data_IF_685844616118
#
_entry.id   IF_685844616118
#
_cell.length_a   1.000
_cell.length_b   1.000
_cell.length_c   1.000
_cell.angle_alpha   90.00
_cell.angle_beta   90.00
_cell.angle_gamma   90.00
#
_symmetry.space_group_name_H-M   'P 1'
#
loop_
_entity.id
_entity.type
_entity.pdbx_description
1 polymer ?
#
# COMPACT_ATOMS: atom_id res chain seq x y z
N UNK A 1 9.73 -0.02 3.84
CA UNK A 1 9.35 1.47 4.69
C UNK A 1 10.16 2.41 3.46
N UNK A 2 8.96 3.76 3.68
CA UNK A 2 9.12 4.36 2.82
C UNK A 2 9.77 5.47 3.71
N UNK A 3 10.84 6.25 3.41
CA UNK A 3 11.67 7.00 3.98
C UNK A 3 11.52 8.30 3.21
N UNK A 4 10.39 9.43 3.01
CA UNK A 4 10.36 10.50 2.55
C UNK A 4 10.64 11.78 3.66
N UNK A 5 11.91 12.35 2.61
CA UNK A 5 12.94 13.29 3.41
C UNK A 5 12.32 14.57 2.99
N UNK A 6 11.71 15.37 3.54
CA UNK A 6 11.29 16.77 3.17
C UNK A 6 12.51 17.60 3.58
N UNK A 7 13.43 18.12 3.04
CA UNK A 7 14.68 18.82 3.27
C UNK A 7 13.81 20.46 3.20
N UNK A 8 13.91 20.92 4.19
CA UNK A 8 13.75 22.33 4.49
C UNK A 8 14.83 23.08 4.78
N UNK A 9 15.30 23.81 3.26
CA UNK A 9 16.54 24.28 3.10
C UNK A 9 16.37 25.77 3.17
N UNK A 10 15.07 26.25 4.13
CA UNK A 10 14.84 27.44 3.78
C UNK A 10 15.24 28.54 5.08
N UNK A 11 15.57 27.87 6.04
CA UNK A 11 16.12 28.43 7.49
C UNK A 11 17.65 28.67 7.40
N UNK A 12 18.79 29.47 6.91
CA UNK A 12 20.60 29.01 7.78
C UNK A 12 20.53 30.10 8.48
N UNK A 13 20.63 29.42 9.84
CA UNK A 13 21.37 29.74 10.98
C UNK A 13 21.29 31.22 11.16
N UNK A 14 20.15 31.37 12.38
CA UNK A 14 20.14 32.40 13.45
C UNK A 14 20.23 31.25 14.91
N UNK A 15 21.18 32.00 15.74
CA UNK A 15 20.80 31.10 17.32
C UNK A 15 19.95 31.67 17.76
N UNK A 16 18.82 30.75 18.09
CA UNK A 16 17.36 30.83 18.95
C UNK A 16 16.60 30.87 18.25
N UNK A 17 16.79 30.21 16.69
CA UNK A 17 15.39 30.00 15.88
C UNK A 17 15.07 28.30 16.32
N UNK A 18 13.52 27.74 15.98
CA UNK A 18 13.72 26.70 16.03
C UNK A 18 12.74 26.48 15.00
N UNK A 19 12.53 25.22 13.88
CA UNK A 19 11.67 24.74 13.12
C UNK A 19 10.91 23.47 13.00
N UNK A 20 10.24 23.20 13.11
CA UNK A 20 9.28 22.04 12.90
C UNK A 20 8.75 21.41 11.87
N UNK A 21 7.62 20.35 12.17
CA UNK A 21 6.68 19.82 11.46
C UNK A 21 5.23 19.26 11.87
N UNK A 22 3.88 19.85 11.13
CA UNK A 22 2.70 19.13 11.78
C UNK A 22 3.05 17.78 10.40
N UNK A 23 2.65 16.41 10.82
CA UNK A 23 2.81 15.57 9.78
C UNK A 23 1.12 15.52 9.24
N UNK A 24 0.01 16.05 9.60
CA UNK A 24 -1.21 15.80 8.93
C UNK A 24 -2.11 14.63 9.41
N UNK A 25 -1.11 13.65 9.96
CA UNK A 25 -1.90 12.36 10.61
C UNK A 25 -2.28 12.21 12.10
N UNK A 26 -2.77 13.56 12.44
CA UNK A 26 -3.02 13.77 13.81
C UNK A 26 -1.91 13.85 14.90
N UNK A 27 -1.16 13.08 14.74
CA UNK A 27 0.54 13.23 15.57
C UNK A 27 0.92 14.28 16.06
N UNK A 28 1.15 14.60 17.52
CA UNK A 28 1.89 16.66 17.45
C UNK A 28 2.89 16.74 17.01
N UNK A 29 3.13 17.93 16.53
CA UNK A 29 3.85 18.40 16.03
C UNK A 29 5.19 18.37 16.82
N UNK A 30 6.52 18.08 15.61
CA UNK A 30 7.80 17.55 15.81
C UNK A 30 8.70 19.35 15.80
N UNK A 31 8.93 19.41 16.79
CA UNK A 31 9.76 20.81 16.77
C UNK A 31 11.53 20.47 17.27
N UNK A 32 12.22 20.86 16.75
CA UNK A 32 13.87 20.99 17.01
C UNK A 32 14.27 22.34 17.31
N UNK A 33 15.32 22.70 17.81
CA UNK A 33 16.07 23.46 17.63
C UNK A 33 16.99 23.77 16.18
N UNK A 34 17.37 25.42 15.95
CA UNK A 34 18.04 24.94 14.59
C UNK A 34 19.65 24.72 15.13
N UNK A 35 19.72 25.03 16.27
CA UNK A 35 21.21 24.38 16.73
C UNK A 35 21.53 22.66 16.70
N UNK A 36 20.35 21.88 17.05
CA UNK A 36 20.59 20.91 17.48
C UNK A 36 20.38 20.45 16.10
N UNK A 37 19.72 20.20 15.13
CA UNK A 37 19.44 19.35 13.83
C UNK A 37 19.05 20.59 12.67
N UNK A 38 19.46 19.82 11.79
CA UNK A 38 19.09 20.70 10.33
C UNK A 38 18.08 20.16 9.28
N UNK A 39 17.99 18.97 9.82
CA UNK A 39 16.40 17.76 9.17
C UNK A 39 15.59 17.52 10.57
N UNK A 40 14.33 17.36 9.95
CA UNK A 40 13.17 16.02 10.79
C UNK A 40 12.57 15.52 9.33
N UNK A 41 13.02 13.79 10.10
CA UNK A 41 12.71 12.53 9.57
C UNK A 41 11.01 12.51 10.54
N UNK A 42 10.16 12.36 9.06
CA UNK A 42 9.21 11.63 9.07
C UNK A 42 8.59 10.43 8.65
N UNK A 43 8.20 9.64 9.59
CA UNK A 43 7.56 8.07 9.22
C UNK A 43 5.95 8.02 8.88
N UNK A 44 5.73 7.58 8.24
CA UNK A 44 4.29 7.36 7.85
C UNK A 44 4.01 5.79 7.40
N UNK A 45 3.11 5.10 7.98
CA UNK A 45 3.07 3.66 8.54
C UNK A 45 1.67 3.51 7.32
N UNK A 46 0.31 4.25 7.73
CA UNK A 46 -0.32 4.12 6.36
C UNK A 46 -0.60 4.78 5.31
N UNK A 47 -0.97 4.45 3.92
CA UNK A 47 -1.06 5.08 3.15
C UNK A 47 -2.10 5.87 3.25
N UNK A 48 -2.13 7.24 2.24
CA UNK A 48 -2.88 8.14 2.45
C UNK A 48 -2.35 10.04 1.75
N UNK A 49 -2.95 10.70 1.58
CA UNK A 49 -2.60 12.03 1.33
C UNK A 49 -2.90 12.80 2.18
N UNK A 50 -1.54 13.00 2.90
CA UNK A 50 -1.00 13.65 4.04
C UNK A 50 -0.40 15.44 3.51
N UNK A 51 -1.36 16.44 4.50
CA UNK A 51 -1.21 17.59 4.17
C UNK A 51 0.24 17.96 5.65
N UNK A 52 1.15 17.92 5.19
CA UNK A 52 2.50 18.37 5.67
C UNK A 52 2.32 19.58 6.30
N UNK A 53 2.12 20.41 7.23
CA UNK A 53 2.83 21.69 7.64
C UNK A 53 4.17 21.77 8.35
N UNK A 54 5.33 22.39 7.08
CA UNK A 54 6.78 22.57 7.85
C UNK A 54 6.36 24.36 8.09
N UNK A 55 7.26 24.30 9.11
CA UNK A 55 7.11 25.51 10.06
C UNK A 55 8.42 26.21 10.27
N UNK A 56 8.81 27.17 10.39
CA UNK A 56 10.13 27.83 11.04
C UNK A 56 9.80 29.09 12.36
N UNK A 57 10.56 29.47 13.58
CA UNK A 57 10.12 30.33 14.47
C UNK A 57 11.13 31.00 14.42
N UNK A 58 11.59 32.31 14.40
CA UNK A 58 12.30 33.24 14.46
C UNK A 58 12.47 33.19 16.24
N UNK A 59 13.91 34.56 16.47
CA UNK A 59 13.81 34.79 18.16
C UNK A 59 12.80 35.23 18.60
N UNK A 60 11.77 36.32 17.43
CA UNK A 60 10.70 37.55 18.28
C UNK A 60 9.59 36.28 18.54
N UNK A 61 9.65 35.15 18.14
CA UNK A 61 8.55 34.16 18.19
C UNK A 61 7.45 34.26 16.61
N UNK A 62 7.90 34.59 15.88
CA UNK A 62 7.44 34.66 14.71
C UNK A 62 6.99 33.74 13.95
N UNK A 63 6.12 32.90 13.54
CA UNK A 63 5.72 31.55 12.74
C UNK A 63 6.04 31.55 11.53
N UNK A 64 6.50 31.57 10.37
CA UNK A 64 5.83 31.06 9.31
C UNK A 64 5.60 29.58 8.75
N UNK A 65 4.48 29.13 8.36
CA UNK A 65 4.12 28.08 8.01
C UNK A 65 4.18 27.71 6.23
N UNK A 66 4.77 26.41 5.69
CA UNK A 66 4.24 25.95 4.53
C UNK A 66 3.99 24.65 4.27
N UNK A 67 2.70 24.74 3.61
CA UNK A 67 1.92 23.45 3.57
C UNK A 67 2.43 22.44 2.39
N UNK A 68 2.80 21.43 2.36
CA UNK A 68 3.48 20.23 1.73
C UNK A 68 2.53 19.07 1.33
N UNK A 69 2.16 18.83 0.49
CA UNK A 69 1.36 17.72 0.12
C UNK A 69 1.95 16.23 0.26
N UNK A 70 2.21 15.20 0.98
CA UNK A 70 3.02 14.32 0.87
C UNK A 70 2.17 12.73 0.42
N UNK A 71 2.20 12.34 -0.93
CA UNK A 71 0.97 11.16 -1.03
C UNK A 71 1.96 9.82 -0.89
N UNK A 72 1.51 9.08 0.18
CA UNK A 72 1.86 7.84 0.64
C UNK A 72 1.37 6.60 0.01
N UNK A 73 1.24 5.95 -0.75
CA UNK A 73 0.94 4.75 -1.98
C UNK A 73 1.59 3.88 -1.09
N UNK A 74 0.70 2.09 -1.24
CA UNK A 74 0.88 1.24 -0.33
C UNK A 74 0.73 0.21 -1.49
N UNK A 75 2.03 -0.74 -1.44
CA UNK A 75 2.54 -1.75 -2.29
C UNK A 75 3.03 -3.26 -1.47
N UNK A 76 1.58 -3.95 -1.24
CA UNK A 76 2.28 -5.28 -0.61
C UNK A 76 2.02 -6.72 -1.76
N UNK A 77 3.20 -7.50 -1.53
CA UNK A 77 3.33 -8.83 -1.55
C UNK A 77 3.22 -9.59 -0.91
N UNK A 78 2.52 -10.88 -1.47
CA UNK A 78 2.17 -11.47 -0.45
C UNK A 78 2.37 -13.14 -1.49
N UNK A 79 2.84 -14.32 -0.67
CA UNK A 79 3.51 -15.53 -0.72
C UNK A 79 3.19 -16.52 -0.40
N UNK A 80 2.24 -17.26 -0.84
CA UNK A 80 1.85 -18.85 -0.50
C UNK A 80 2.52 -19.69 -1.66
N UNK A 81 3.45 -20.83 -1.01
CA UNK A 81 3.93 -21.61 -1.57
C UNK A 81 3.35 -23.40 -0.96
N UNK A 82 3.00 -23.90 -2.21
CA UNK A 82 2.90 -25.32 -1.93
C UNK A 82 1.47 -25.71 -1.16
N UNK A 83 0.50 -24.73 -1.56
CA UNK A 83 -0.80 -24.45 -0.98
C UNK A 83 -1.81 -25.18 -1.71
N UNK A 84 -2.64 -26.48 -0.99
CA UNK A 84 -4.12 -27.08 -1.37
C UNK A 84 -5.07 -26.39 -0.77
N UNK A 85 -5.35 -25.34 0.29
CA UNK A 85 -6.25 -24.43 0.65
C UNK A 85 -5.39 -22.85 0.93
N UNK A 86 -5.34 -21.98 -0.33
CA UNK A 86 -4.83 -20.94 -0.17
C UNK A 86 -5.73 -19.62 0.60
N UNK A 87 -4.72 -18.99 1.47
CA UNK A 87 -5.19 -18.31 2.37
C UNK A 87 -5.46 -17.61 1.89
N UNK A 88 -6.55 -16.83 2.69
CA UNK A 88 -7.40 -15.35 1.84
C UNK A 88 -6.33 -14.16 2.32
N UNK A 89 -6.22 -13.42 0.79
CA UNK A 89 -5.26 -12.52 1.15
C UNK A 89 -6.31 -11.24 1.52
N UNK A 90 -5.83 -10.16 2.41
CA UNK A 90 -7.23 -9.27 3.40
C UNK A 90 -6.10 -7.89 3.27
N UNK A 91 -6.50 -6.63 2.83
CA UNK A 91 -6.40 -5.47 3.03
C UNK A 91 -7.18 -4.41 3.12
N UNK A 92 -6.65 -3.44 3.76
CA UNK A 92 -7.95 -2.19 3.76
C UNK A 92 -7.52 -1.10 2.91
N UNK A 93 -8.38 -0.56 2.53
CA UNK A 93 -8.53 0.26 1.49
C UNK A 93 -8.50 1.94 1.71
N UNK A 94 -8.64 1.82 3.51
CA UNK A 94 -9.41 2.62 4.32
C UNK A 94 -7.76 3.95 4.18
N UNK A 95 -8.13 4.98 3.81
CA UNK A 95 -7.12 5.93 4.08
C UNK A 95 -6.66 5.89 5.79
N UNK A 96 -4.89 5.79 6.55
CA UNK A 96 -4.59 5.63 7.63
C UNK A 96 -5.20 7.50 8.48
N UNK A 97 -5.39 8.24 7.91
CA UNK A 97 -5.35 9.80 8.33
C UNK A 97 -6.75 10.41 8.04
N UNK A 98 -8.09 9.74 7.27
CA UNK A 98 -9.16 10.01 7.29
C UNK A 98 -9.31 11.01 6.05
N UNK A 99 -8.02 11.27 5.64
CA UNK A 99 -8.34 11.75 4.45
C UNK A 99 -8.67 11.61 2.76
N UNK A 100 -8.09 12.13 1.47
CA UNK A 100 -8.96 11.78 0.39
C UNK A 100 -8.76 10.67 -0.10
N UNK A 101 -9.58 9.77 -0.67
CA UNK A 101 -9.99 8.26 -0.57
C UNK A 101 -8.65 8.18 -2.10
N UNK A 102 -8.18 6.63 -1.81
CA UNK A 102 -7.24 6.13 -3.05
C UNK A 102 -8.30 6.44 -4.60
N UNK A 103 -7.77 6.69 -5.53
CA UNK A 103 -8.45 6.61 -6.88
C UNK A 103 -8.46 5.35 -7.33
N UNK A 104 -8.08 4.26 -7.08
CA UNK A 104 -7.93 2.39 -7.17
C UNK A 104 -7.25 1.84 -6.12
N UNK A 105 -7.03 0.76 -6.74
CA UNK A 105 -6.36 -0.63 -6.27
C UNK A 105 -5.91 -1.34 -7.24
N UNK A 106 -4.51 -1.80 -7.76
CA UNK A 106 -4.27 -2.55 -8.79
C UNK A 106 -3.89 -4.22 -8.03
N UNK A 107 -4.57 -5.06 -8.65
CA UNK A 107 -4.21 -6.37 -8.22
C UNK A 107 -3.68 -7.51 -9.12
N UNK A 108 -2.47 -7.50 -9.02
CA UNK A 108 -1.85 -8.68 -9.83
C UNK A 108 -1.89 -10.05 -9.12
N UNK A 109 -2.24 -11.30 -9.57
CA UNK A 109 -2.35 -12.59 -9.06
C UNK A 109 -1.44 -13.07 -10.05
N UNK A 110 -0.82 -14.08 -9.11
CA UNK A 110 -0.64 -14.92 -10.59
C UNK A 110 -0.26 -16.87 -9.38
N UNK A 111 -0.58 -17.40 -10.11
CA UNK A 111 -0.67 -18.72 -10.16
C UNK A 111 -0.01 -19.89 -10.80
N UNK A 112 0.93 -20.49 -10.00
CA UNK A 112 2.23 -21.63 -10.36
C UNK A 112 1.39 -22.68 -10.43
N UNK A 113 0.91 -23.82 -11.55
CA UNK A 113 0.62 -24.79 -11.08
C UNK A 113 2.23 -25.88 -11.30
N UNK A 114 2.59 -26.19 -10.39
CA UNK A 114 4.43 -27.27 -10.52
C UNK A 114 4.20 -28.11 -10.92
N UNK A 115 5.11 -28.03 -11.84
CA UNK A 115 5.24 -29.44 -12.67
C UNK A 115 5.68 -30.95 -12.11
N UNK A 116 4.72 -31.40 -11.93
CA UNK A 116 4.93 -33.01 -11.64
C UNK A 116 6.34 -33.78 -12.45
N UNK A 117 7.14 -34.24 -12.02
CA UNK A 117 7.62 -35.35 -13.34
C UNK A 117 7.49 -36.67 -13.23
N UNK A 118 6.29 -36.82 -12.37
CA UNK A 118 6.18 -38.59 -11.95
C UNK A 118 4.59 -38.51 -12.85
N UNK A 119 4.29 -38.82 -13.62
CA UNK A 119 2.97 -39.63 -14.05
C UNK A 119 2.00 -39.16 -14.24
N UNK A 120 1.29 -38.35 -13.57
CA UNK A 120 0.18 -37.23 -13.30
C UNK A 120 -0.05 -35.78 -12.95
N UNK A 121 0.62 -35.20 -13.94
CA UNK A 121 0.88 -33.68 -13.51
C UNK A 121 -0.48 -33.12 -14.31
N UNK A 122 -1.82 -33.02 -13.70
CA UNK A 122 -2.98 -32.10 -13.86
C UNK A 122 -2.90 -30.97 -14.05
N UNK A 123 -3.91 -30.47 -14.73
CA UNK A 123 -4.16 -28.92 -14.88
C UNK A 123 -4.50 -28.50 -13.63
N UNK A 124 -4.91 -27.29 -13.26
CA UNK A 124 -6.07 -27.01 -12.23
C UNK A 124 -6.56 -25.86 -12.87
N UNK A 125 -7.83 -26.07 -12.10
CA UNK A 125 -8.98 -24.56 -12.43
C UNK A 125 -8.99 -24.35 -11.43
N UNK A 126 -8.62 -22.65 -11.46
CA UNK A 126 -9.01 -21.69 -10.19
C UNK A 126 -9.99 -20.49 -10.17
N UNK A 127 -10.20 -20.13 -9.41
CA UNK A 127 -11.13 -19.08 -9.26
C UNK A 127 -10.33 -17.62 -8.37
N UNK A 128 -10.34 -16.62 -8.99
CA UNK A 128 -10.81 -15.60 -7.98
C UNK A 128 -11.43 -14.83 -7.95
N UNK A 129 -11.73 -14.83 -6.16
CA UNK A 129 -12.69 -13.23 -6.01
C UNK A 129 -12.52 -12.22 -5.36
N UNK A 130 -12.57 -11.16 -5.58
CA UNK A 130 -12.68 -10.04 -4.75
C UNK A 130 -14.13 -9.48 -4.29
N UNK A 131 -13.56 -9.74 -2.64
CA UNK A 131 -14.77 -10.16 -1.97
C UNK A 131 -14.53 -8.60 -0.42
N UNK A 132 -15.91 -7.79 -0.74
CA UNK A 132 -15.79 -7.04 0.59
C UNK A 132 -17.22 -7.01 1.22
N UNK A 133 -17.52 -6.32 2.32
CA UNK A 133 -18.75 -6.37 3.09
C UNK A 133 -19.87 -6.29 2.52
N UNK A 134 -19.84 -5.84 1.05
CA UNK A 134 -21.47 -6.25 0.26
C UNK A 134 -21.32 -7.47 -0.52
N UNK A 135 -20.24 -8.52 -0.52
CA UNK A 135 -20.00 -9.33 -1.21
C UNK A 135 -18.82 -9.30 -2.30
N UNK A 136 -19.03 -10.25 -3.07
CA UNK A 136 -18.22 -10.44 -4.14
C UNK A 136 -18.51 -9.18 -5.28
N UNK A 137 -17.26 -8.41 -5.53
CA UNK A 137 -17.28 -7.47 -6.43
C UNK A 137 -16.52 -8.11 -7.63
N UNK A 138 -15.81 -8.56 -8.10
CA UNK A 138 -15.18 -8.99 -9.31
C UNK A 138 -14.72 -10.66 -9.14
N UNK A 139 -15.21 -11.53 -10.09
CA UNK A 139 -14.73 -12.54 -9.94
C UNK A 139 -13.28 -12.80 -11.59
N UNK A 140 -13.02 -14.01 -11.61
CA UNK A 140 -12.25 -14.33 -12.59
C UNK A 140 -11.75 -15.91 -12.24
N UNK A 141 -11.57 -16.58 -13.23
CA UNK A 141 -11.26 -18.30 -13.41
C UNK A 141 -10.24 -18.89 -14.35
N UNK A 142 -9.92 -19.89 -14.16
CA UNK A 142 -8.58 -19.71 -15.55
C UNK A 142 -8.05 -21.14 -14.60
N UNK A 143 -7.97 -22.40 -16.05
CA UNK A 143 -7.61 -23.48 -16.13
C UNK A 143 -6.22 -23.09 -16.66
N UNK A 144 -5.12 -24.17 -15.42
CA UNK A 144 -3.76 -23.77 -15.74
C UNK A 144 -3.19 -24.68 -15.92
N UNK A 145 -2.26 -24.81 -17.12
CA UNK A 145 -2.25 -26.46 -17.50
C UNK A 145 -0.60 -26.91 -16.38
N UNK A 146 -0.51 -28.36 -16.73
CA UNK A 146 0.63 -28.54 -15.63
C UNK A 146 2.11 -27.76 -15.86
N UNK A 147 2.77 -27.04 -14.97
CA UNK A 147 3.65 -26.69 -15.43
C UNK A 147 3.98 -25.22 -15.65
N UNK A 148 2.42 -24.93 -15.67
CA UNK A 148 2.65 -23.11 -16.47
C UNK A 148 2.05 -22.45 -14.66
N UNK A 149 1.69 -21.26 -15.42
CA UNK A 149 1.58 -20.22 -14.66
C UNK A 149 0.24 -19.12 -15.32
N UNK A 150 -0.39 -19.00 -14.71
CA UNK A 150 -1.79 -18.44 -15.05
C UNK A 150 -1.48 -16.67 -13.90
N UNK A 151 -2.55 -15.94 -14.73
CA UNK A 151 -2.61 -14.53 -13.91
C UNK A 151 -3.83 -14.07 -14.26
N UNK A 152 -4.07 -13.16 -13.29
CA UNK A 152 -5.18 -12.06 -13.13
C UNK A 152 -4.87 -10.94 -12.86
N UNK A 153 -5.09 -9.85 -13.41
CA UNK A 153 -4.69 -8.52 -13.07
C UNK A 153 -6.02 -7.83 -13.35
N UNK A 154 -6.27 -6.98 -12.14
CA UNK A 154 -7.55 -6.69 -12.39
C UNK A 154 -7.33 -4.90 -11.32
N UNK A 155 -8.27 -4.27 -11.80
CA UNK A 155 -8.28 -2.62 -11.25
C UNK A 155 -9.66 -2.57 -10.42
N UNK A 156 -9.62 -2.38 -9.49
CA UNK A 156 -10.59 -2.04 -8.77
C UNK A 156 -11.04 -0.51 -8.26
N UNK A 157 -12.19 -0.07 -8.39
CA UNK A 157 -12.83 1.37 -8.02
C UNK A 157 -13.94 0.85 -6.94
N UNK A 158 -13.67 0.68 -5.60
CA UNK A 158 -14.02 0.20 -4.75
C UNK A 158 -14.71 1.16 -3.46
N UNK A 159 -15.53 1.09 -2.51
CA UNK A 159 -16.00 1.46 -1.28
C UNK A 159 -14.48 1.39 -0.70
N UNK A 160 -14.42 2.62 0.39
CA UNK A 160 -13.39 2.37 1.35
C UNK A 160 -14.06 1.55 2.26
N UNK A 161 -12.90 0.04 2.34
CA UNK A 161 -13.48 -1.06 3.13
C UNK A 161 -12.66 -1.91 3.13
N UNK A 162 -12.67 -2.43 4.06
CA UNK A 162 -11.65 -4.29 4.26
C UNK A 162 -11.84 -4.95 2.65
N UNK A 163 -11.07 -5.54 2.03
CA UNK A 163 -11.24 -6.40 0.91
C UNK A 163 -10.46 -7.66 1.05
N UNK A 164 -11.12 -8.98 0.49
CA UNK A 164 -10.28 -10.05 0.72
C UNK A 164 -10.01 -10.72 -0.87
N UNK A 165 -9.09 -11.02 -0.92
CA UNK A 165 -8.57 -12.04 -2.00
C UNK A 165 -8.66 -13.57 -2.30
N UNK A 166 -10.27 -13.90 -2.72
CA UNK A 166 -9.82 -15.10 -2.32
C UNK A 166 -9.66 -16.07 -3.80
N UNK A 167 -8.62 -16.95 -3.51
CA UNK A 167 -8.17 -17.73 -4.34
C UNK A 167 -9.04 -19.49 -4.13
N UNK A 168 -9.78 -19.63 -5.01
CA UNK A 168 -10.23 -21.15 -5.26
C UNK A 168 -9.77 -22.23 -5.67
N UNK A 169 -9.09 -23.33 -5.52
CA UNK A 169 -8.79 -24.39 -6.46
C UNK A 169 -10.01 -25.07 -6.47
N UNK A 170 -11.10 -24.99 -7.74
CA UNK A 170 -12.04 -25.60 -8.17
C UNK A 170 -11.86 -27.32 -8.49
N UNK A 171 -11.09 -27.89 -9.02
CA UNK A 171 -10.35 -28.82 -9.78
C UNK A 171 -9.08 -29.10 -10.33
N UNK A 172 -8.44 -30.38 -10.42
CA UNK A 172 -7.34 -30.77 -11.00
C UNK A 172 -6.44 -30.85 -9.87
N UNK A 173 -5.24 -30.31 -9.97
CA UNK A 173 -4.22 -30.35 -9.33
C UNK A 173 -4.46 -29.77 -7.75
N UNK A 174 -3.73 -30.82 -6.46
CA UNK A 174 -3.90 -30.48 -5.14
C UNK A 174 -3.38 -29.31 -5.03
N UNK A 175 -2.04 -28.83 -5.54
CA UNK A 175 -1.42 -27.79 -4.71
C UNK A 175 -0.93 -26.84 -5.70
N UNK A 176 -0.56 -26.00 -5.28
CA UNK A 176 -0.06 -24.73 -6.17
C UNK A 176 0.60 -23.84 -5.50
N UNK A 177 1.66 -22.78 -6.28
CA UNK A 177 2.41 -21.20 -5.48
C UNK A 177 1.39 -20.12 -6.12
N UNK A 178 1.10 -19.26 -4.69
CA UNK A 178 0.61 -17.77 -5.41
C UNK A 178 1.35 -17.01 -4.86
N UNK A 179 1.25 -16.06 -5.34
CA UNK A 179 1.55 -14.64 -5.34
C UNK A 179 0.79 -13.24 -5.66
N UNK A 180 0.23 -12.60 -4.76
CA UNK A 180 -0.76 -11.82 -4.92
C UNK A 180 0.40 -10.21 -5.07
N UNK A 181 0.37 -9.29 -5.48
CA UNK A 181 0.49 -8.22 -5.63
C UNK A 181 -0.07 -6.94 -5.34
N UNK A 182 -0.25 -6.03 -4.59
CA UNK A 182 -1.23 -4.88 -4.29
C UNK A 182 -0.69 -3.47 -4.59
N UNK A 183 -1.50 -2.77 -5.36
CA UNK A 183 -1.09 -1.18 -5.42
C UNK A 183 -2.15 -0.63 -4.77
N UNK A 184 -2.19 0.19 -3.98
CA UNK A 184 -3.07 1.06 -3.32
C UNK A 184 -2.50 2.67 -4.02
N UNK A 185 -3.14 3.21 -4.74
CA UNK A 185 -3.06 4.02 -6.14
C UNK A 185 -3.72 5.54 -5.65
N UNK A 186 -3.38 6.79 -5.19
CA UNK A 186 -3.54 7.94 -5.12
C UNK A 186 -3.48 8.81 -6.33
N UNK A 187 -4.41 9.35 -7.22
CA UNK A 187 -4.44 10.47 -8.25
C UNK A 187 -4.05 11.90 -7.66
N UNK A 188 -2.59 12.49 -8.68
CA UNK A 188 -2.08 13.72 -7.99
C UNK A 188 -3.74 14.45 -8.47
N UNK A 189 -4.11 15.60 -7.61
CA UNK A 189 -4.93 16.44 -7.60
C UNK A 189 -3.96 17.70 -8.67
N UNK A 190 -5.25 17.46 -9.31
CA UNK A 190 -5.05 18.48 -10.95
C UNK A 190 -5.13 19.64 -10.17
#
# INVERSE_FOLDING_TARGET
QLQSSAASDVYKRQHGSSFGVVPGDGREPITTDSVDATEIAIEFTFHGLYSVTAFGIDQEGHREDQVIEVMIEQHIDWYENDTGTPEEFVFDSTPGNEGPIPSHFLLNSTVQNPSIIDFDGRDVDVRWDVVNQEGVCQTAGENIGNGDTGFWKTLHFGPLSVHEIHLVIEDGQDRIDVHHSLEIIYSESG
#
